data_IF_974450019275
#
_entry.id   IF_974450019275
#
_cell.length_a   1.000
_cell.length_b   1.000
_cell.length_c   1.000
_cell.angle_alpha   90.00
_cell.angle_beta   90.00
_cell.angle_gamma   90.00
#
_symmetry.space_group_name_H-M   'P 1'
#
loop_
_entity.id
_entity.type
_entity.pdbx_description
1 polymer ?
#
# COMPACT_ATOMS: atom_id res chain seq x y z
N UNK A 1 8.99 -70.17 14.30
CA UNK A 1 9.44 -68.66 14.69
C UNK A 1 8.89 -67.63 14.01
N UNK A 2 7.82 -66.99 14.69
CA UNK A 2 6.82 -65.70 13.62
C UNK A 2 7.58 -64.58 13.72
N UNK A 3 8.22 -63.63 13.09
CA UNK A 3 8.98 -62.17 13.27
C UNK A 3 7.75 -61.24 12.90
N UNK A 4 7.51 -60.38 13.84
CA UNK A 4 6.46 -59.51 13.50
C UNK A 4 7.39 -58.15 13.34
N UNK A 5 7.13 -57.39 12.54
CA UNK A 5 7.52 -56.34 11.52
C UNK A 5 6.51 -55.49 12.39
N UNK A 6 6.77 -54.45 13.48
CA UNK A 6 6.26 -53.67 13.60
C UNK A 6 6.86 -51.91 12.74
N UNK A 7 5.76 -51.50 11.71
CA UNK A 7 5.30 -50.48 11.51
C UNK A 7 5.11 -49.19 12.05
N UNK A 8 6.87 -48.20 12.74
CA UNK A 8 6.70 -46.64 13.01
C UNK A 8 5.49 -46.28 12.51
N UNK A 9 4.91 -45.62 12.11
CA UNK A 9 3.79 -44.24 11.85
C UNK A 9 4.34 -43.71 12.35
N UNK A 10 5.52 -42.59 11.93
CA UNK A 10 5.93 -41.24 12.32
C UNK A 10 4.55 -39.95 11.81
N UNK A 11 3.98 -39.72 13.10
CA UNK A 11 3.28 -38.56 12.55
C UNK A 11 3.72 -37.71 12.62
N UNK A 12 3.58 -36.96 11.43
CA UNK A 12 4.23 -35.13 11.18
C UNK A 12 3.14 -34.51 11.44
N UNK A 13 2.98 -33.87 13.22
CA UNK A 13 2.16 -32.93 13.17
C UNK A 13 2.41 -31.37 12.66
N UNK A 14 1.69 -30.73 11.69
CA UNK A 14 2.19 -29.64 10.95
C UNK A 14 1.11 -28.95 11.94
N UNK A 15 2.32 -28.07 12.72
CA UNK A 15 1.85 -27.05 13.52
C UNK A 15 1.47 -25.66 12.85
N UNK A 16 0.18 -25.80 12.30
CA UNK A 16 -0.66 -24.03 12.14
C UNK A 16 -0.54 -22.97 13.08
N UNK A 17 0.93 -22.54 12.75
CA UNK A 17 0.91 -21.19 13.69
C UNK A 17 -0.10 -19.97 12.98
N UNK A 18 -0.59 -19.67 13.82
CA UNK A 18 -1.70 -18.48 12.88
C UNK A 18 -0.37 -17.51 12.27
N UNK A 19 -0.46 -17.08 11.16
CA UNK A 19 0.21 -15.97 10.86
C UNK A 19 -0.02 -14.63 11.17
N UNK A 20 0.75 -13.86 12.10
CA UNK A 20 0.76 -12.74 12.63
C UNK A 20 0.68 -12.05 10.64
N UNK A 21 -0.39 -10.66 11.31
CA UNK A 21 0.20 -10.22 9.93
C UNK A 21 0.77 -8.97 10.12
N UNK A 22 1.97 -9.53 9.27
CA UNK A 22 3.20 -8.59 9.87
C UNK A 22 2.82 -7.05 8.68
N UNK A 23 3.32 -5.96 9.87
CA UNK A 23 3.05 -4.86 8.92
C UNK A 23 3.75 -4.86 7.69
N UNK A 24 2.81 -4.33 6.68
CA UNK A 24 3.52 -4.43 5.11
C UNK A 24 4.51 -3.32 5.25
N UNK A 25 5.73 -4.48 5.37
CA UNK A 25 7.29 -3.43 4.85
C UNK A 25 6.90 -3.25 3.39
N UNK A 26 6.74 -2.71 2.70
CA UNK A 26 6.48 -2.52 1.45
C UNK A 26 6.28 -1.32 0.47
N UNK A 27 7.36 -0.88 -0.59
CA UNK A 27 6.82 0.33 -1.44
C UNK A 27 5.80 0.34 -1.92
N UNK A 28 4.89 1.42 -1.74
CA UNK A 28 3.46 1.76 -2.38
C UNK A 28 3.67 3.07 -3.32
N UNK A 29 3.18 2.68 -4.17
CA UNK A 29 3.18 3.62 -5.69
C UNK A 29 1.95 4.08 -5.74
N UNK A 30 1.86 5.63 -6.15
CA UNK A 30 1.03 6.21 -7.13
C UNK A 30 1.04 6.70 -8.60
N UNK A 31 0.22 6.18 -9.16
CA UNK A 31 0.68 7.07 -10.75
C UNK A 31 -0.35 7.70 -10.60
N UNK A 32 -0.07 9.14 -10.57
CA UNK A 32 -1.40 10.16 -10.79
C UNK A 32 -1.03 11.00 -12.42
N UNK A 33 -2.51 10.93 -13.13
CA UNK A 33 -2.61 11.15 -13.89
C UNK A 33 -3.96 12.32 -14.15
N UNK A 34 -4.08 12.88 -15.16
CA UNK A 34 -5.61 13.57 -15.68
C UNK A 34 -6.87 12.48 -15.77
N UNK A 35 -6.30 11.82 -16.60
CA UNK A 35 -7.32 10.72 -16.87
C UNK A 35 -7.70 9.79 -16.05
N UNK A 36 -6.75 9.79 -14.86
CA UNK A 36 -7.50 8.81 -13.80
C UNK A 36 -8.88 9.76 -12.68
N UNK A 37 -8.48 10.81 -12.69
CA UNK A 37 -9.22 11.30 -12.13
C UNK A 37 -11.01 11.26 -12.13
N UNK A 38 -11.86 12.13 -11.56
CA UNK A 38 -13.49 11.63 -11.54
C UNK A 38 -13.72 12.75 -11.05
N UNK A 39 -14.54 13.31 -12.55
CA UNK A 39 -14.52 12.66 -13.70
C UNK A 39 -13.02 13.37 -14.34
N UNK A 40 -12.76 11.89 -14.95
CA UNK A 40 -11.62 11.99 -15.64
C UNK A 40 -11.49 13.23 -16.81
N UNK A 41 -9.91 14.04 -16.42
CA UNK A 41 -9.96 15.34 -16.87
C UNK A 41 -8.46 15.08 -18.01
N UNK A 42 -8.27 16.59 -18.94
CA UNK A 42 -7.25 15.98 -20.18
C UNK A 42 -5.72 16.71 -20.02
N UNK A 43 -5.60 16.69 -18.59
CA UNK A 43 -3.95 17.27 -18.30
C UNK A 43 -3.07 16.18 -18.64
N UNK A 44 -1.93 16.79 -19.03
CA UNK A 44 -0.53 16.27 -19.49
C UNK A 44 -0.24 15.92 -18.23
N UNK A 45 -0.44 16.73 -16.78
CA UNK A 45 0.14 16.40 -15.88
C UNK A 45 0.51 15.21 -15.27
N UNK A 46 1.22 14.87 -14.82
CA UNK A 46 1.74 13.10 -14.09
C UNK A 46 2.46 13.26 -13.11
N UNK A 47 2.61 12.57 -12.12
CA UNK A 47 3.21 11.47 -11.02
C UNK A 47 3.28 10.15 -10.64
N UNK A 48 4.62 10.29 -10.74
CA UNK A 48 5.13 8.74 -9.72
C UNK A 48 5.36 8.88 -8.68
N UNK A 49 4.51 8.84 -7.68
CA UNK A 49 4.82 9.19 -6.46
C UNK A 49 4.73 7.49 -5.32
N UNK A 50 6.25 7.69 -4.55
CA UNK A 50 6.41 6.43 -3.86
C UNK A 50 5.85 6.88 -2.20
N UNK A 51 5.46 5.93 -1.63
CA UNK A 51 5.37 5.61 0.00
C UNK A 51 5.55 4.75 0.69
N UNK A 52 6.31 4.84 1.72
CA UNK A 52 7.09 3.59 2.32
C UNK A 52 6.28 3.57 3.95
N UNK A 53 5.84 2.54 4.61
CA UNK A 53 5.43 2.43 5.73
C UNK A 53 6.53 1.85 6.50
N UNK A 54 7.40 2.22 7.51
CA UNK A 54 8.08 1.26 8.73
C UNK A 54 7.60 1.64 10.17
N UNK A 55 6.84 0.72 10.82
CA UNK A 55 5.81 0.89 11.77
C UNK A 55 4.91 1.65 11.50
N UNK A 56 5.05 2.80 12.49
CA UNK A 56 4.30 3.75 12.12
C UNK A 56 4.50 4.96 11.88
N UNK A 57 5.85 5.14 10.65
CA UNK A 57 6.15 6.35 10.09
C UNK A 57 5.75 5.89 8.77
N UNK A 58 5.29 6.40 7.87
CA UNK A 58 4.48 6.68 6.41
C UNK A 58 5.97 7.56 6.03
N UNK A 59 6.32 7.59 5.09
CA UNK A 59 7.53 8.31 4.21
C UNK A 59 6.65 8.32 2.86
N UNK A 60 6.61 9.95 2.59
CA UNK A 60 6.14 9.83 1.04
C UNK A 60 7.36 11.07 0.27
N UNK A 61 7.34 10.52 -1.04
CA UNK A 61 8.13 11.31 -2.31
C UNK A 61 7.26 11.34 -3.36
N UNK A 62 6.60 12.72 -3.47
CA UNK A 62 5.57 12.88 -4.95
C UNK A 62 6.34 13.96 -5.82
N UNK A 63 7.19 13.67 -6.59
CA UNK A 63 7.29 14.45 -7.82
C UNK A 63 6.58 14.28 -8.42
N UNK A 64 6.42 15.48 -9.42
CA UNK A 64 5.04 16.11 -10.05
C UNK A 64 5.57 17.03 -11.33
N UNK A 65 4.89 16.62 -12.67
CA UNK A 65 5.53 17.69 -13.60
C UNK A 65 4.13 17.64 -14.52
N UNK A 66 4.25 18.55 -15.22
CA UNK A 66 3.59 19.01 -16.76
C UNK A 66 2.04 19.75 -16.12
N UNK A 67 1.79 19.74 -15.14
CA UNK A 67 0.33 20.68 -14.56
C UNK A 67 0.02 21.62 -15.62
N UNK A 68 -1.10 21.91 -15.66
CA UNK A 68 -1.88 22.96 -16.05
C UNK A 68 -1.71 24.47 -15.45
N UNK A 69 -1.69 24.59 -14.28
CA UNK A 69 -1.52 25.75 -13.53
C UNK A 69 -1.00 24.87 -12.37
N UNK A 70 -1.05 26.53 -11.50
CA UNK A 70 -0.19 26.75 -10.01
C UNK A 70 -0.99 25.78 -9.13
N UNK A 71 -0.45 24.54 -8.42
CA UNK A 71 -0.49 24.13 -7.50
C UNK A 71 -1.38 25.23 -6.31
N UNK A 72 -2.36 24.27 -5.86
CA UNK A 72 -3.22 24.46 -4.63
C UNK A 72 -3.17 23.86 -3.41
N UNK A 73 -3.04 22.39 -3.61
CA UNK A 73 -3.31 21.73 -2.15
C UNK A 73 -2.37 20.16 -2.69
N UNK A 74 -2.43 18.97 -2.22
CA UNK A 74 -2.28 18.08 -2.53
C UNK A 74 -2.56 17.07 -0.84
N UNK A 75 -3.45 15.79 -1.51
CA UNK A 75 -3.66 15.45 -0.22
C UNK A 75 -3.35 13.63 -0.21
N UNK A 76 -3.61 12.75 0.39
CA UNK A 76 -4.37 11.23 0.55
C UNK A 76 -5.73 11.52 1.00
N UNK A 77 -6.32 10.90 0.19
CA UNK A 77 -8.35 10.36 0.26
C UNK A 77 -8.07 9.07 1.07
N UNK A 78 -8.82 8.74 1.03
CA UNK A 78 -9.26 7.29 2.06
C UNK A 78 -10.89 7.80 2.37
N UNK A 79 -11.82 6.62 2.38
CA UNK A 79 -11.81 5.25 1.92
C UNK A 79 -12.71 5.18 0.93
N UNK A 80 -12.18 5.17 -0.67
CA UNK A 80 -13.30 4.88 -1.58
C UNK A 80 -14.36 3.48 -1.18
N UNK A 81 -15.25 3.51 -2.21
CA UNK A 81 -16.13 2.40 -1.73
C UNK A 81 -16.04 0.90 -2.71
N UNK A 82 -15.20 1.13 -3.48
CA UNK A 82 -14.49 0.76 -4.40
C UNK A 82 -13.56 0.72 -4.45
N UNK A 83 -12.68 -0.71 -4.88
CA UNK A 83 -11.09 -0.03 -5.64
C UNK A 83 -11.21 0.17 -6.39
N UNK A 84 -9.96 1.06 -6.98
CA UNK A 84 -9.78 2.08 -7.85
C UNK A 84 -10.69 2.66 -8.75
N UNK A 85 -12.12 3.49 -8.20
CA UNK A 85 -13.06 4.13 -8.38
C UNK A 85 -13.73 5.23 -7.22
N UNK A 86 -14.20 5.67 -8.07
CA UNK A 86 -14.87 6.62 -6.52
C UNK A 86 -14.49 7.73 -6.52
N UNK A 87 -14.94 8.58 -5.61
CA UNK A 87 -14.44 9.42 -4.25
C UNK A 87 -14.57 9.68 -2.91
N UNK A 88 -13.39 9.85 -2.30
CA UNK A 88 -13.51 9.66 -0.84
C UNK A 88 -13.13 10.85 -0.38
N UNK A 89 -13.42 11.19 1.29
CA UNK A 89 -12.61 12.48 1.97
C UNK A 89 -11.03 12.65 1.85
N UNK A 90 -10.54 13.97 2.46
CA UNK A 90 -9.43 14.03 2.49
C UNK A 90 -8.83 12.92 3.84
N UNK A 91 -8.02 12.46 3.93
CA UNK A 91 -7.24 11.47 4.67
C UNK A 91 -5.95 12.15 5.62
N UNK A 92 -4.97 12.41 4.70
CA UNK A 92 -4.14 13.57 5.12
C UNK A 92 -3.52 14.48 4.41
N UNK A 93 -3.76 15.60 4.98
CA UNK A 93 -3.30 16.91 3.72
C UNK A 93 -1.68 16.73 4.23
N UNK A 94 -1.47 17.19 2.88
CA UNK A 94 0.23 17.81 2.49
C UNK A 94 0.86 18.87 2.88
N UNK A 95 1.32 19.17 4.21
CA UNK A 95 1.69 20.27 4.87
C UNK A 95 2.85 20.73 4.17
N UNK A 96 2.89 21.74 3.74
CA UNK A 96 4.09 22.79 2.98
C UNK A 96 4.11 21.97 1.81
N UNK A 97 3.34 21.56 0.95
CA UNK A 97 3.41 21.22 -0.33
C UNK A 97 3.46 22.22 -1.40
N UNK A 98 4.83 22.33 -2.09
CA UNK A 98 5.11 23.54 -3.09
C UNK A 98 3.49 24.28 -3.63
N UNK A 99 3.19 24.92 -3.88
CA UNK A 99 1.89 25.79 -4.13
C UNK A 99 2.60 26.77 -5.52
N UNK A 100 1.39 27.04 -6.24
CA UNK A 100 1.87 27.92 -7.27
C UNK A 100 2.80 27.62 -8.65
N UNK A 101 3.74 25.99 -8.46
CA UNK A 101 4.03 25.59 -9.39
C UNK A 101 3.21 24.85 -10.54
N UNK A 102 3.79 24.61 -11.74
CA UNK A 102 3.30 23.46 -12.25
C UNK A 102 3.72 22.07 -12.34
N UNK A 103 5.43 21.84 -11.52
CA UNK A 103 6.14 21.20 -11.42
C UNK A 103 6.84 21.48 -9.98
N UNK A 104 7.24 20.52 -9.54
CA UNK A 104 8.07 19.97 -7.98
C UNK A 104 8.07 18.82 -7.49
N UNK A 105 8.90 19.13 -6.63
CA UNK A 105 8.53 17.40 -5.45
C UNK A 105 8.52 18.01 -4.42
N UNK A 106 7.71 17.22 -3.47
CA UNK A 106 7.25 16.98 -2.23
C UNK A 106 8.03 16.13 -1.42
N UNK A 107 8.45 16.05 -0.55
CA UNK A 107 8.65 14.89 0.38
C UNK A 107 8.75 15.04 2.13
N UNK A 108 7.74 14.13 2.73
CA UNK A 108 7.45 14.24 3.84
C UNK A 108 7.80 13.16 4.55
N UNK A 109 7.58 13.03 5.90
CA UNK A 109 7.34 12.09 7.22
C UNK A 109 6.33 12.16 8.08
N UNK A 110 5.42 11.30 7.98
CA UNK A 110 3.85 11.10 9.15
C UNK A 110 4.02 10.09 9.89
N UNK A 111 4.13 10.91 10.73
CA UNK A 111 4.08 9.58 11.93
C UNK A 111 2.02 9.67 12.33
N UNK A 112 1.79 8.09 11.83
CA UNK A 112 0.39 7.75 11.99
C UNK A 112 -0.08 7.21 13.52
N UNK A 113 0.78 7.71 14.13
CA UNK A 113 0.26 7.53 15.73
C UNK A 113 -0.29 9.58 16.07
N UNK A 114 0.26 10.47 15.22
CA UNK A 114 -0.24 11.37 15.62
C UNK A 114 -1.41 12.10 15.00
N UNK A 115 -2.41 12.35 16.04
CA UNK A 115 -3.50 12.92 15.71
C UNK A 115 -3.60 14.42 14.69
N UNK A 116 -2.35 15.02 14.33
CA UNK A 116 -2.48 16.44 13.84
C UNK A 116 -1.97 16.31 12.17
N UNK A 117 -1.39 14.77 12.00
CA UNK A 117 -1.40 14.25 10.79
C UNK A 117 -2.74 14.03 9.78
N UNK A 118 -3.73 13.82 10.23
CA UNK A 118 -4.84 13.68 9.84
C UNK A 118 -6.32 14.62 9.78
N UNK A 119 -6.60 14.93 8.73
CA UNK A 119 -8.15 15.89 8.49
C UNK A 119 -8.85 15.51 9.76
N UNK A 120 -9.29 16.36 10.27
CA UNK A 120 -10.35 15.98 12.14
C UNK A 120 -11.77 15.19 11.80
N UNK A 121 -12.16 15.73 10.05
CA UNK A 121 -13.55 14.99 9.77
C UNK A 121 -13.14 13.42 9.86
N UNK A 122 -12.01 12.57 8.61
CA UNK A 122 -11.42 12.00 8.67
C UNK A 122 -11.24 11.23 9.79
N UNK A 123 -10.24 12.01 10.99
CA UNK A 123 -10.39 11.16 12.49
C UNK A 123 -11.24 11.00 13.25
N UNK A 124 -12.60 11.83 12.68
CA UNK A 124 -13.88 11.58 14.22
C UNK A 124 -14.36 10.39 13.13
N UNK A 125 -14.36 10.16 11.88
CA UNK A 125 -15.22 9.45 11.26
C UNK A 125 -14.32 7.92 11.13
N UNK A 126 -13.40 8.13 11.56
CA UNK A 126 -12.76 6.55 11.90
C UNK A 126 -12.31 6.18 13.79
N UNK A 127 -13.23 6.65 14.39
CA UNK A 127 -13.41 6.42 15.79
C UNK A 127 -12.60 6.85 17.10
N UNK A 128 -12.02 8.37 16.26
CA UNK A 128 -11.47 9.36 17.00
C UNK A 128 -9.92 9.26 17.48
N UNK A 129 -9.19 7.72 17.42
CA UNK A 129 -7.89 7.83 17.83
C UNK A 129 -7.01 7.95 16.45
N UNK A 130 -5.48 8.39 16.44
CA UNK A 130 -4.96 8.14 15.26
C UNK A 130 -4.61 6.76 14.65
N UNK A 131 -4.63 5.69 16.14
CA UNK A 131 -4.93 4.33 16.04
C UNK A 131 -5.84 3.85 14.78
N UNK A 132 -6.76 4.18 15.08
CA UNK A 132 -8.11 3.35 14.86
C UNK A 132 -8.35 4.22 13.34
N UNK A 133 -7.74 5.41 12.30
CA UNK A 133 -7.60 6.46 11.83
C UNK A 133 -6.35 5.78 10.81
N UNK A 134 -5.43 5.52 11.12
CA UNK A 134 -3.67 5.09 10.39
C UNK A 134 -4.63 2.82 10.13
N UNK A 135 -5.29 2.35 10.67
CA UNK A 135 -5.64 1.26 10.57
C UNK A 135 -6.47 0.92 9.30
N UNK A 136 -7.29 2.24 9.12
CA UNK A 136 -8.17 2.21 8.12
C UNK A 136 -7.37 2.60 6.93
N UNK A 137 -6.81 3.54 6.84
CA UNK A 137 -5.88 4.09 5.60
C UNK A 137 -4.76 2.74 5.27
N UNK A 138 -4.13 2.36 6.56
CA UNK A 138 -3.29 0.99 6.07
C UNK A 138 -4.48 0.18 5.08
N UNK A 139 -5.39 -0.06 5.79
CA UNK A 139 -6.73 -1.63 5.03
C UNK A 139 -6.61 -1.09 3.54
N UNK A 140 -7.47 0.47 3.58
CA UNK A 140 -7.77 1.23 2.16
C UNK A 140 -6.68 1.28 1.21
N UNK A 141 -5.31 1.05 1.65
CA UNK A 141 -3.99 1.09 0.83
C UNK A 141 -4.28 -0.40 0.37
N UNK A 142 -3.98 -1.17 1.18
CA UNK A 142 -4.22 -2.75 0.81
C UNK A 142 -5.62 -3.33 -0.18
N UNK A 143 -6.66 -2.59 0.19
CA UNK A 143 -7.59 -2.79 -0.51
C UNK A 143 -7.95 -1.71 -2.19
N UNK A 144 -6.95 -0.93 -2.31
CA UNK A 144 -6.78 0.01 -3.40
C UNK A 144 -7.76 1.12 -3.75
N UNK A 145 -8.18 1.41 -2.34
CA UNK A 145 -9.27 2.57 -1.46
C UNK A 145 -8.84 3.62 -1.44
N UNK A 146 -7.31 3.79 -1.31
CA UNK A 146 -6.93 4.96 -1.17
C UNK A 146 -6.14 5.42 -2.19
N UNK A 147 -6.34 7.27 -2.69
CA UNK A 147 -5.56 7.73 -3.68
C UNK A 147 -4.70 9.01 -3.15
N UNK A 148 -3.67 9.37 -3.89
CA UNK A 148 -3.11 10.76 -3.64
C UNK A 148 -4.04 11.37 -4.81
N UNK A 149 -4.09 12.83 -5.19
CA UNK A 149 -4.58 13.80 -5.64
C UNK A 149 -3.90 15.17 -5.04
N UNK A 150 -3.68 15.56 -6.42
CA UNK A 150 -3.12 16.92 -6.48
C UNK A 150 -4.07 17.73 -7.44
N UNK A 151 -4.35 19.00 -6.95
CA UNK A 151 -5.24 20.45 -7.00
C UNK A 151 -4.71 21.42 -7.55
N UNK A 152 -4.72 22.61 -8.42
CA UNK A 152 -4.18 23.12 -9.20
C UNK A 152 -5.44 24.55 -8.76
N UNK A 153 -5.09 25.55 -9.58
CA UNK A 153 -5.83 26.65 -9.58
C UNK A 153 -7.12 26.64 -11.20
N UNK A 154 -6.49 25.67 -11.94
CA UNK A 154 -7.54 25.16 -13.40
C UNK A 154 -8.48 23.84 -12.90
N UNK A 155 -8.04 23.34 -11.76
CA UNK A 155 -8.70 22.29 -11.53
C UNK A 155 -8.28 22.16 -9.57
N UNK A 156 -9.48 23.00 -8.84
CA UNK A 156 -9.83 22.95 -8.24
C UNK A 156 -10.26 21.76 -7.14
N UNK A 157 -11.02 20.80 -7.93
CA UNK A 157 -11.23 19.66 -7.34
C UNK A 157 -10.26 18.11 -7.69
N UNK A 158 -9.35 18.71 -8.27
CA UNK A 158 -8.32 17.71 -8.16
C UNK A 158 -7.52 17.77 -10.05
N UNK A 159 -5.99 18.24 -10.42
CA UNK A 159 -6.07 18.19 -11.74
C UNK A 159 -5.07 16.76 -12.17
N UNK A 160 -4.58 16.01 -11.10
CA UNK A 160 -4.01 14.35 -11.19
C UNK A 160 -4.26 13.69 -10.15
N UNK A 161 -4.96 12.46 -10.20
CA UNK A 161 -5.34 11.37 -9.06
C UNK A 161 -4.26 10.12 -9.21
N UNK A 162 -3.64 9.47 -8.67
CA UNK A 162 -3.55 8.22 -8.21
C UNK A 162 -3.65 6.98 -7.15
N UNK A 163 -4.14 6.21 -7.14
CA UNK A 163 -4.39 4.93 -6.08
C UNK A 163 -2.82 4.37 -5.91
N UNK A 164 -2.96 4.63 -4.07
CA UNK A 164 -2.26 3.94 -3.88
C UNK A 164 -1.95 2.63 -3.95
N UNK A 165 -1.17 1.66 -4.60
CA UNK A 165 -0.57 0.11 -4.78
C UNK A 165 0.47 0.15 -3.85
N UNK A 166 -0.10 -1.12 -3.54
CA UNK A 166 1.32 -1.85 -2.49
C UNK A 166 1.95 -2.40 -3.43
N UNK A 167 2.93 -2.15 -3.62
CA UNK A 167 3.73 -3.82 -4.30
C UNK A 167 3.68 -4.58 -3.98
N UNK A 168 3.72 -5.90 -4.28
CA UNK A 168 3.70 -7.37 -3.88
C UNK A 168 5.35 -7.76 -3.61
N UNK A 169 5.37 -7.98 -2.04
CA UNK A 169 6.70 -7.82 -1.63
C UNK A 169 6.63 -9.93 -2.12
N UNK A 170 8.15 -9.70 -2.89
CA UNK A 170 8.58 -10.91 -3.68
C UNK A 170 8.85 -12.11 -1.76
N UNK A 171 7.85 -12.98 -1.44
CA UNK A 171 8.05 -13.41 -0.16
C UNK A 171 8.96 -14.49 -0.44
N UNK A 172 10.53 -14.10 0.38
CA UNK A 172 11.21 -14.98 0.22
C UNK A 172 11.07 -16.99 0.82
N UNK A 173 10.04 -16.68 1.70
CA UNK A 173 9.80 -18.35 2.10
C UNK A 173 9.41 -18.84 1.43
N UNK A 174 8.68 -18.61 0.43
CA UNK A 174 8.19 -19.06 -0.49
C UNK A 174 8.85 -19.82 -1.52
N UNK A 175 9.53 -18.91 -2.06
CA UNK A 175 10.76 -19.66 -3.01
C UNK A 175 11.99 -20.58 -2.47
N UNK A 176 12.14 -20.50 -0.78
CA UNK A 176 12.65 -21.22 -0.20
C UNK A 176 11.91 -22.45 0.11
N UNK A 177 10.67 -22.61 0.45
CA UNK A 177 10.01 -23.67 0.55
C UNK A 177 9.47 -24.60 -0.67
N UNK A 178 9.57 -23.81 -1.72
CA UNK A 178 9.46 -24.79 -3.02
C UNK A 178 10.71 -25.33 -3.08
N UNK A 179 12.00 -24.28 -2.91
CA UNK A 179 13.20 -25.09 -3.21
C UNK A 179 13.16 -26.48 -2.07
N UNK A 180 13.09 -26.25 -1.00
CA UNK A 180 12.72 -27.40 -0.17
C UNK A 180 12.35 -28.39 -0.68
N UNK A 181 11.11 -28.28 -0.89
CA UNK A 181 9.74 -29.21 -1.47
C UNK A 181 10.17 -30.40 -2.80
N UNK A 182 10.86 -29.38 -3.83
CA UNK A 182 11.75 -29.90 -4.84
C UNK A 182 12.45 -30.84 -4.32
N UNK A 183 13.53 -30.28 -3.51
CA UNK A 183 15.03 -31.00 -3.32
C UNK A 183 14.22 -32.36 -2.66
N UNK A 184 13.09 -32.58 -1.74
CA UNK A 184 12.63 -33.31 -1.06
C UNK A 184 12.15 -34.39 -1.96
N UNK A 185 11.37 -33.59 -2.87
CA UNK A 185 10.92 -34.86 -3.77
C UNK A 185 11.88 -35.98 -4.44
N UNK A 186 13.27 -35.11 -5.40
CA UNK A 186 14.14 -35.00 -5.79
C UNK A 186 15.09 -36.77 -5.31
N UNK A 187 15.19 -36.48 -4.04
CA UNK A 187 15.59 -37.62 -3.10
C UNK A 187 14.32 -38.60 -2.93
N UNK A 188 13.99 -38.26 -2.74
CA UNK A 188 12.40 -39.51 -2.68
C UNK A 188 12.81 -40.28 -3.75
N UNK A 189 12.51 -40.02 -5.16
CA UNK A 189 12.56 -40.44 -6.61
C UNK A 189 13.86 -41.12 -6.52
N UNK A 190 15.13 -40.67 -5.94
CA UNK A 190 16.38 -40.96 -6.21
C UNK A 190 16.12 -42.52 -5.44
N UNK A 191 15.80 -42.81 -3.95
CA UNK A 191 15.73 -43.77 -3.86
C UNK A 191 15.08 -44.84 -4.09
N UNK A 192 13.92 -44.38 -4.55
CA UNK A 192 13.18 -45.44 -5.57
C UNK A 192 13.83 -46.52 -6.99
N UNK A 193 15.25 -45.59 -7.05
CA UNK A 193 15.85 -46.36 -8.41
C UNK A 193 17.07 -46.50 -8.19
N UNK A 194 17.10 -47.14 -6.55
CA UNK A 194 18.54 -48.17 -5.90
C UNK A 194 17.41 -48.98 -5.19
#
# INVERSE_FOLDING_TARGET
MKRSLSILALAAAAACAPALAQAQDGIIRAVASGPAESPPNGSPGSSVATFDIEGNIMTADVPFRDLLSGTTMAHIHCCTTAAFTGVAPIAIPFTDFPLGVTSGSYSASFDLSDATIYDPAFLAAFGGTPASAGAALIEAIASNEAYLNIHTTQYPAGEIRGFLVAAPIPEPATWGMLGVGLAGLGMMARRRRA
#
